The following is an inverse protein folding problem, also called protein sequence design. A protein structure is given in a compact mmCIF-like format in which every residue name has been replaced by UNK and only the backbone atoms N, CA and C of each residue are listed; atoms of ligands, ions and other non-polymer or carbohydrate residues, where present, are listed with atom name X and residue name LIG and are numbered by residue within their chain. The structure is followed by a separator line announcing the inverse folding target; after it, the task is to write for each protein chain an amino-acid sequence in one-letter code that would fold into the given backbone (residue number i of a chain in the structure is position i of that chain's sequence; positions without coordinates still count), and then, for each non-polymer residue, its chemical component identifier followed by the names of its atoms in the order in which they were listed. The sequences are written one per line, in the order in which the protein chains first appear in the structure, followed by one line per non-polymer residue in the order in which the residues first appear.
data_IF_785806547973
#
_entry.id   IF_785806547973
#
_cell.length_a   1.000
_cell.length_b   1.000
_cell.length_c   1.000
_cell.angle_alpha   90.00
_cell.angle_beta   90.00
_cell.angle_gamma   90.00
#
_symmetry.space_group_name_H-M   'P 1'
#
loop_
_entity.id
_entity.type
_entity.pdbx_description
1 polymer ?
#
# COMPACT_ATOMS: atom_id res chain seq x y z
N UNK A 1 -46.98 -44.93 21.63
CA UNK A 1 -47.42 -43.20 21.73
C UNK A 1 -45.84 -42.47 21.36
N UNK A 2 -45.89 -41.66 20.12
CA UNK A 2 -45.11 -41.10 19.41
C UNK A 2 -44.99 -39.84 20.40
N UNK A 3 -43.71 -39.55 20.69
CA UNK A 3 -43.13 -38.28 21.15
C UNK A 3 -42.92 -37.74 19.63
N UNK A 4 -42.96 -36.63 19.22
CA UNK A 4 -43.15 -35.40 18.02
C UNK A 4 -41.81 -34.51 18.42
N UNK A 5 -41.02 -34.42 17.74
CA UNK A 5 -39.68 -34.04 18.02
C UNK A 5 -40.32 -32.29 17.59
N UNK A 6 -39.96 -30.97 18.98
CA UNK A 6 -39.99 -30.09 18.71
C UNK A 6 -38.68 -29.40 18.86
N UNK A 7 -38.33 -29.22 17.16
CA UNK A 7 -36.77 -28.35 17.48
C UNK A 7 -37.21 -26.98 16.95
N UNK A 8 -37.16 -26.09 18.09
CA UNK A 8 -37.10 -24.71 18.76
C UNK A 8 -36.22 -24.53 18.33
N UNK A 9 -36.02 -24.08 16.97
CA UNK A 9 -34.70 -23.08 15.99
C UNK A 9 -35.08 -21.51 16.90
N UNK A 10 -33.59 -21.76 18.21
CA UNK A 10 -33.11 -20.44 18.45
C UNK A 10 -32.78 -19.19 17.82
N UNK A 11 -32.98 -18.48 16.62
CA UNK A 11 -32.40 -17.65 16.04
C UNK A 11 -31.56 -16.55 17.42
N UNK A 12 -30.75 -17.23 17.75
CA UNK A 12 -29.77 -16.56 18.85
C UNK A 12 -29.57 -15.12 17.69
N UNK A 13 -30.09 -14.40 17.01
CA UNK A 13 -29.36 -13.16 17.03
C UNK A 13 -28.96 -12.64 17.33
N UNK A 14 -26.94 -12.81 16.79
CA UNK A 14 -26.37 -11.87 17.54
C UNK A 14 -26.37 -10.40 17.55
N UNK A 15 -27.09 -9.37 18.03
CA UNK A 15 -27.17 -8.20 18.14
C UNK A 15 -25.65 -7.96 18.67
N UNK A 16 -24.54 -7.42 17.94
CA UNK A 16 -23.66 -6.64 18.26
C UNK A 16 -24.12 -5.49 18.06
N UNK A 17 -23.89 -5.40 19.88
CA UNK A 17 -24.44 -4.41 20.74
C UNK A 17 -23.42 -3.14 20.12
N UNK A 18 -23.40 -2.36 19.64
CA UNK A 18 -22.66 -1.26 19.26
C UNK A 18 -22.34 -0.32 20.37
N UNK A 19 -21.63 -0.72 21.22
CA UNK A 19 -21.28 -0.49 22.60
C UNK A 19 -20.69 1.06 22.30
N UNK A 20 -21.51 2.26 22.05
CA UNK A 20 -20.95 3.28 22.35
C UNK A 20 -19.83 4.29 21.79
N UNK A 21 -19.79 4.61 20.67
CA UNK A 21 -18.74 5.48 20.35
C UNK A 21 -19.20 6.95 21.47
N UNK A 22 -18.32 6.91 22.48
CA UNK A 22 -18.02 7.79 23.07
C UNK A 22 -18.01 9.37 22.38
N UNK A 23 -18.67 10.35 22.29
CA UNK A 23 -18.68 11.32 22.14
C UNK A 23 -17.78 12.65 21.88
N UNK A 24 -16.34 12.04 22.74
CA UNK A 24 -15.89 12.94 23.50
C UNK A 24 -14.33 12.70 23.06
N UNK A 25 -13.80 11.72 22.41
CA UNK A 25 -12.32 11.66 22.01
C UNK A 25 -12.00 11.69 20.52
N UNK A 26 -12.16 12.98 20.21
CA UNK A 26 -11.78 13.52 18.95
C UNK A 26 -9.69 13.07 19.01
N UNK A 27 -9.53 12.09 17.87
CA UNK A 27 -8.32 11.03 18.14
C UNK A 27 -7.08 12.81 18.53
N UNK A 28 -6.66 12.53 19.37
CA UNK A 28 -5.35 13.31 19.92
C UNK A 28 -4.47 13.34 18.71
N UNK A 29 -4.08 12.84 18.18
CA UNK A 29 -2.86 12.40 16.62
C UNK A 29 -3.21 11.15 15.97
N UNK A 30 -2.30 10.25 15.33
CA UNK A 30 -1.95 9.70 14.67
C UNK A 30 -3.11 8.21 15.38
N UNK A 31 -4.02 7.85 15.12
CA UNK A 31 -4.53 6.76 15.69
C UNK A 31 -3.93 5.34 15.13
N UNK A 32 -3.14 4.44 15.42
CA UNK A 32 -2.57 3.13 14.67
C UNK A 32 -3.15 1.72 15.62
N UNK A 33 -4.39 1.96 16.31
CA UNK A 33 -5.74 0.87 16.60
C UNK A 33 -5.57 0.45 15.37
N UNK A 34 -5.75 -1.08 15.22
CA UNK A 34 -5.67 -1.89 14.22
C UNK A 34 -4.90 -1.71 12.63
N UNK A 35 -3.74 -0.97 12.98
CA UNK A 35 -2.80 -1.25 11.79
C UNK A 35 -1.23 -2.03 12.51
N UNK A 36 -0.93 -2.71 11.97
CA UNK A 36 0.39 -3.83 12.14
C UNK A 36 1.22 -2.36 12.05
N UNK A 37 1.94 -3.95 12.67
CA UNK A 37 3.56 -2.88 13.19
C UNK A 37 4.14 -2.28 11.66
N UNK A 38 4.17 -3.61 10.75
CA UNK A 38 5.05 -3.27 9.44
C UNK A 38 4.23 -1.89 8.47
N UNK A 39 3.46 -1.19 8.59
CA UNK A 39 2.95 -0.67 8.30
C UNK A 39 2.55 0.99 9.36
N UNK A 40 2.87 0.98 10.28
CA UNK A 40 2.79 2.27 11.38
C UNK A 40 3.25 3.11 11.08
N UNK A 41 4.91 2.96 10.31
CA UNK A 41 5.32 4.17 9.92
C UNK A 41 5.19 5.01 8.59
N UNK A 42 4.82 4.18 7.63
CA UNK A 42 3.79 4.36 6.26
C UNK A 42 2.44 4.99 7.06
N UNK A 43 1.42 4.82 7.45
CA UNK A 43 0.80 5.31 8.47
C UNK A 43 0.82 6.56 8.62
N UNK A 44 2.06 6.84 9.60
CA UNK A 44 2.27 7.85 10.08
C UNK A 44 3.01 9.02 9.36
N UNK A 45 3.73 8.28 8.05
CA UNK A 45 3.88 8.97 7.48
C UNK A 45 2.52 9.75 6.28
N UNK A 46 2.13 8.91 5.82
CA UNK A 46 0.57 9.35 5.44
C UNK A 46 -0.08 10.51 6.16
N UNK A 47 -0.38 10.45 7.37
CA UNK A 47 -0.65 10.87 8.37
C UNK A 47 -0.55 12.54 8.38
N UNK A 48 0.79 12.65 8.52
CA UNK A 48 1.75 13.80 8.25
C UNK A 48 1.59 14.39 7.02
N UNK A 49 1.46 14.13 5.94
CA UNK A 49 1.43 14.63 4.93
C UNK A 49 0.00 15.33 4.85
N UNK A 50 -0.86 14.70 5.36
CA UNK A 50 -2.18 15.50 5.34
C UNK A 50 -2.70 16.66 5.83
N UNK A 51 -2.80 18.03 5.12
CA UNK A 51 -3.07 19.26 4.67
C UNK A 51 -3.19 19.84 6.54
N UNK A 52 -2.59 21.06 6.96
CA UNK A 52 -3.09 21.42 8.45
C UNK A 52 -4.46 21.83 8.12
N UNK A 53 -5.70 22.16 7.25
CA UNK A 53 -6.74 22.45 7.47
C UNK A 53 -7.59 21.29 7.67
N UNK A 54 -7.30 19.96 7.54
CA UNK A 54 -8.14 18.80 7.70
C UNK A 54 -8.41 18.81 9.36
N UNK A 55 -9.61 17.92 9.50
CA UNK A 55 -9.90 17.08 11.02
C UNK A 55 -8.83 16.08 11.00
N UNK A 56 -8.25 16.34 12.70
CA UNK A 56 -7.60 14.82 13.17
C UNK A 56 -8.37 13.13 12.22
N UNK A 57 -9.96 13.83 12.64
CA UNK A 57 -10.09 12.34 11.66
C UNK A 57 -10.12 11.88 10.66
N UNK A 58 -9.87 13.19 9.91
CA UNK A 58 -9.84 12.77 7.99
C UNK A 58 -8.95 12.80 7.91
N UNK A 59 -7.74 13.12 8.35
CA UNK A 59 -6.06 12.51 8.07
C UNK A 59 -5.95 10.97 8.63
N UNK A 60 -6.28 10.68 9.81
CA UNK A 60 -6.56 8.97 10.26
C UNK A 60 -7.72 8.44 9.34
N UNK A 61 -8.32 8.89 8.60
CA UNK A 61 -8.93 8.33 7.31
C UNK A 61 -7.92 7.96 6.08
N UNK A 62 -7.45 9.45 5.58
CA UNK A 62 -6.72 9.28 4.37
C UNK A 62 -5.11 8.02 4.84
N UNK A 63 -4.77 8.15 6.00
CA UNK A 63 -3.81 7.33 6.33
C UNK A 63 -4.37 5.46 6.40
N UNK A 64 -5.46 5.30 6.86
CA UNK A 64 -6.09 4.45 7.00
C UNK A 64 -5.95 3.83 5.14
N UNK A 65 -6.63 4.74 4.33
CA UNK A 65 -7.01 4.36 2.81
C UNK A 65 -5.57 3.87 2.27
N UNK A 66 -4.56 4.84 2.54
CA UNK A 66 -3.21 4.21 1.79
C UNK A 66 -2.51 3.11 2.23
N UNK A 67 -2.30 2.76 3.97
CA UNK A 67 -2.32 1.77 4.36
C UNK A 67 -3.44 0.27 3.28
N UNK A 68 -4.23 0.40 3.28
CA UNK A 68 -4.98 -0.32 3.07
C UNK A 68 -5.06 -0.69 1.24
N UNK A 69 -4.48 0.65 0.71
CA UNK A 69 -4.49 0.14 -0.79
C UNK A 69 -2.97 -0.25 -1.09
N UNK A 70 -2.05 0.13 0.30
CA UNK A 70 -0.39 -0.09 -0.01
C UNK A 70 -0.03 -1.97 -0.10
N UNK A 71 -1.55 -2.48 1.07
CA UNK A 71 -1.58 -3.17 1.45
C UNK A 71 -2.12 -4.74 0.34
N UNK A 72 -3.33 -4.04 -0.16
CA UNK A 72 -4.15 -4.57 -1.56
C UNK A 72 -2.73 -4.96 -2.96
N UNK A 73 -2.61 -3.73 -3.04
CA UNK A 73 -1.26 -3.38 -3.96
C UNK A 73 -0.09 -4.38 -3.98
N UNK A 74 0.35 -4.91 -2.60
CA UNK A 74 1.65 -5.73 -2.43
C UNK A 74 1.38 -6.99 -2.71
N UNK A 75 -0.21 -7.16 -2.28
CA UNK A 75 -0.90 -8.63 -2.23
C UNK A 75 -1.03 -9.09 -4.18
N UNK A 76 -1.43 -7.92 -4.87
CA UNK A 76 -1.46 -8.51 -6.10
C UNK A 76 0.24 -8.75 -6.90
N UNK A 77 0.85 -7.69 -6.27
CA UNK A 77 2.13 -7.83 -6.14
C UNK A 77 2.96 -9.38 -6.21
N UNK A 78 3.01 -9.38 -4.58
CA UNK A 78 3.51 -11.14 -4.55
C UNK A 78 2.28 -12.05 -5.17
N UNK A 79 1.29 -12.36 -5.49
CA UNK A 79 0.49 -12.84 -5.74
C UNK A 79 1.21 -13.42 -7.47
N UNK A 80 1.20 -12.14 -8.28
CA UNK A 80 1.94 -12.43 -9.38
C UNK A 80 3.24 -11.50 -9.65
N UNK A 81 3.91 -11.95 -8.84
CA UNK A 81 5.17 -12.14 -8.64
C UNK A 81 6.27 -12.44 -9.97
N UNK A 82 6.42 -13.98 -9.94
CA UNK A 82 6.81 -15.06 -10.93
C UNK A 82 6.04 -14.72 -11.95
N UNK A 83 4.85 -14.15 -11.98
CA UNK A 83 3.77 -14.84 -13.42
C UNK A 83 4.13 -13.04 -14.50
N UNK A 84 4.58 -12.26 -13.42
CA UNK A 84 3.80 -10.64 -14.34
C UNK A 84 5.72 -9.66 -14.13
N UNK A 85 5.75 -9.51 -12.92
CA UNK A 85 6.64 -8.92 -12.20
C UNK A 85 8.14 -8.98 -12.62
N UNK A 86 8.64 -10.39 -12.12
CA UNK A 86 9.84 -10.47 -12.16
C UNK A 86 10.10 -10.76 -13.69
N UNK A 87 9.76 -11.01 -14.72
CA UNK A 87 9.55 -10.87 -16.21
C UNK A 87 9.76 -9.59 -16.49
N UNK A 88 8.71 -8.64 -16.24
CA UNK A 88 8.91 -7.27 -16.48
C UNK A 88 9.88 -6.67 -15.75
N UNK A 89 10.76 -6.79 -14.75
CA UNK A 89 12.08 -6.62 -14.38
C UNK A 89 12.87 -7.22 -14.95
N UNK A 90 13.41 -8.35 -15.17
CA UNK A 90 14.17 -9.01 -15.98
C UNK A 90 14.28 -8.44 -17.62
N UNK A 91 13.02 -8.35 -18.04
CA UNK A 91 13.66 -7.40 -19.01
C UNK A 91 14.09 -6.03 -18.96
N UNK A 92 13.49 -5.32 -18.05
CA UNK A 92 14.03 -3.50 -18.16
C UNK A 92 15.64 -3.81 -17.98
N UNK A 93 16.04 -4.92 -16.70
CA UNK A 93 17.58 -4.76 -16.72
C UNK A 93 18.33 -5.19 -18.19
N UNK A 94 17.18 -5.91 -18.72
CA UNK A 94 18.44 -6.27 -20.20
C UNK A 94 18.43 -5.36 -20.84
N UNK A 95 17.21 -4.80 -21.32
CA UNK A 95 16.83 -3.80 -22.24
C UNK A 95 18.13 -2.61 -21.91
N UNK A 96 17.69 -2.25 -20.63
CA UNK A 96 19.01 -0.83 -19.96
C UNK A 96 20.19 -1.64 -20.05
N UNK A 97 20.72 -2.52 -19.69
CA UNK A 97 22.04 -2.79 -20.12
C UNK A 97 22.32 -2.88 -21.54
N UNK A 98 21.80 -3.25 -22.53
CA UNK A 98 22.07 -3.15 -24.08
C UNK A 98 21.50 -1.91 -24.38
N UNK A 99 21.30 -0.59 -23.59
CA UNK A 99 20.90 0.38 -24.07
C UNK A 99 22.28 1.21 -23.78
N UNK A 100 23.28 0.37 -22.37
CA UNK A 100 24.63 1.28 -21.66
C UNK A 100 24.83 0.96 -22.81
N UNK A 101 25.58 -0.32 -23.26
CA UNK A 101 26.40 -0.92 -23.96
C UNK A 101 26.41 -0.21 -25.32
N UNK A 102 24.82 0.16 -25.64
CA UNK A 102 24.86 0.96 -27.19
C UNK A 102 25.60 2.63 -26.57
N UNK A 103 25.18 3.07 -25.93
CA UNK A 103 25.95 4.45 -26.03
C UNK A 103 27.41 4.41 -25.66
N UNK A 104 27.91 3.50 -24.91
CA UNK A 104 29.54 3.67 -24.64
C UNK A 104 30.15 3.32 -25.70
N UNK A 105 29.59 2.75 -26.79
CA UNK A 105 30.28 2.41 -28.36
C UNK A 105 29.74 3.37 -28.81
N UNK A 106 28.94 4.16 -28.85
CA UNK A 106 28.82 5.71 -29.32
C UNK A 106 29.24 6.62 -28.66
N UNK A 107 30.54 6.54 -27.79
CA UNK A 107 31.02 7.97 -27.66
C UNK A 107 29.70 8.78 -26.73
N UNK A 108 28.69 8.48 -26.43
CA UNK A 108 27.45 9.25 -25.24
C UNK A 108 28.53 10.10 -24.01
N UNK A 109 27.35 10.95 -23.91
CA UNK A 109 27.90 12.05 -22.60
C UNK A 109 27.97 10.85 -21.86
N UNK A 110 29.11 10.85 -21.05
CA UNK A 110 29.45 9.80 -19.68
C UNK A 110 28.70 10.41 -18.84
N UNK A 111 28.36 11.51 -18.23
CA UNK A 111 27.54 11.78 -17.00
C UNK A 111 25.80 11.04 -17.68
N UNK A 112 25.39 10.72 -18.33
CA UNK A 112 23.88 10.12 -19.09
C UNK A 112 24.28 8.61 -19.43
N UNK A 113 25.63 7.87 -19.42
CA UNK A 113 25.82 6.30 -19.19
C UNK A 113 25.71 5.91 -17.79
N UNK A 114 26.48 7.45 -16.67
CA UNK A 114 26.76 6.92 -15.17
C UNK A 114 25.49 6.85 -14.53
N UNK A 115 24.63 7.90 -14.93
CA UNK A 115 23.11 7.46 -14.55
C UNK A 115 22.23 6.47 -14.70
N UNK A 116 22.63 6.15 -16.32
CA UNK A 116 22.23 4.87 -16.48
C UNK A 116 22.39 3.50 -15.52
N UNK A 117 23.60 3.56 -15.12
CA UNK A 117 24.61 2.77 -14.32
C UNK A 117 23.99 2.81 -12.73
N UNK A 118 23.65 3.65 -12.36
CA UNK A 118 22.83 4.06 -11.35
C UNK A 118 21.83 3.16 -11.39
N UNK A 119 20.76 3.85 -12.30
CA UNK A 119 19.74 2.96 -12.53
C UNK A 119 19.75 1.40 -12.73
N UNK A 120 20.43 1.02 -13.47
CA UNK A 120 20.70 -0.45 -13.16
C UNK A 120 20.95 -1.16 -12.08
N UNK A 121 21.89 -0.49 -11.53
CA UNK A 121 21.55 -0.98 -10.22
C UNK A 121 20.85 -0.59 -8.93
N UNK A 122 19.61 0.12 -8.90
CA UNK A 122 18.66 -0.03 -8.51
C UNK A 122 17.86 -0.81 -9.05
N UNK A 123 17.53 -1.30 -10.40
CA UNK A 123 17.08 -2.99 -10.60
C UNK A 123 17.28 -3.94 -10.52
N UNK A 124 18.80 -3.98 -10.05
CA UNK A 124 19.21 -5.21 -9.96
C UNK A 124 18.71 -5.41 -8.59
N UNK A 125 18.64 -4.10 -7.61
CA UNK A 125 19.06 -4.24 -5.75
C UNK A 125 17.39 -4.69 -5.70
N UNK A 126 16.17 -4.15 -6.68
CA UNK A 126 14.79 -4.43 -6.72
C UNK A 126 14.82 -6.19 -7.09
N UNK A 127 15.33 -6.66 -8.22
CA UNK A 127 15.79 -8.44 -8.24
C UNK A 127 16.36 -9.05 -7.08
N UNK A 128 17.26 -8.59 -6.57
CA UNK A 128 17.63 -9.31 -5.48
C UNK A 128 16.68 -9.48 -4.14
N UNK A 129 16.09 -8.00 -3.93
CA UNK A 129 15.07 -8.09 -2.82
C UNK A 129 13.90 -8.68 -2.95
N UNK A 130 13.53 -8.69 -4.33
CA UNK A 130 12.34 -9.67 -4.79
C UNK A 130 11.04 -9.54 -3.75
N UNK A 131 10.08 -10.44 -3.77
CA UNK A 131 9.00 -9.71 -3.11
C UNK A 131 8.80 -9.78 -1.73
N UNK A 132 9.72 -9.86 -0.60
CA UNK A 132 9.93 -10.08 0.23
C UNK A 132 10.05 -8.65 1.13
N UNK A 133 10.37 -7.70 0.44
CA UNK A 133 10.63 -6.11 1.01
C UNK A 133 9.29 -5.35 0.16
N UNK A 134 8.05 -5.12 1.67
CA UNK A 134 7.36 -4.45 0.97
C UNK A 134 7.58 -3.33 1.52
N UNK A 135 8.90 -2.42 2.17
CA UNK A 135 9.10 -1.39 1.68
C UNK A 135 10.11 -0.86 0.70
N UNK A 136 9.82 -1.58 -0.10
CA UNK A 136 10.55 -1.51 -1.28
C UNK A 136 9.69 -1.38 -2.23
N UNK A 137 8.68 -1.51 -2.25
CA UNK A 137 7.64 -1.87 -3.00
C UNK A 137 7.20 -0.34 -3.54
N UNK A 138 7.22 -0.18 -4.61
CA UNK A 138 6.79 0.91 -5.83
C UNK A 138 5.37 0.25 -5.61
N UNK A 139 4.58 1.44 -4.87
CA UNK A 139 3.33 1.43 -4.52
C UNK A 139 2.67 2.21 -5.55
N UNK A 140 1.66 1.68 -5.85
CA UNK A 140 0.62 2.56 -7.24
C UNK A 140 -0.03 3.27 -6.93
N UNK A 141 -0.01 4.46 -8.15
CA UNK A 141 -0.90 5.28 -7.63
C UNK A 141 -2.69 5.19 -6.57
N UNK A 142 -2.82 5.80 -5.69
CA UNK A 142 -3.69 5.57 -5.08
C UNK A 142 -4.92 5.99 -6.67
N UNK A 143 -6.63 4.76 -6.52
CA UNK A 143 -7.20 5.13 -7.72
C UNK A 143 -8.06 6.67 -7.13
N UNK A 144 -8.72 7.48 -8.05
CA UNK A 144 -9.26 8.42 -7.94
C UNK A 144 -10.27 8.28 -6.69
N UNK A 145 -10.61 8.91 -5.99
CA UNK A 145 -11.74 9.00 -5.39
C UNK A 145 -11.90 8.38 -3.98
N UNK A 146 -10.62 7.45 -3.82
CA UNK A 146 -10.48 7.02 -2.89
C UNK A 146 -10.23 6.98 -1.18
N UNK A 147 -10.19 8.55 -1.25
CA UNK A 147 -10.17 8.91 0.07
C UNK A 147 -11.79 10.14 -0.04
N UNK A 148 -12.54 10.02 -1.43
CA UNK A 148 -13.86 10.97 -0.80
C UNK A 148 -14.61 10.54 0.46
N UNK A 149 -14.51 9.78 1.30
CA UNK A 149 -15.02 9.03 2.13
C UNK A 149 -14.52 9.65 3.56
N UNK A 150 -13.28 10.14 3.20
CA UNK A 150 -12.70 11.47 4.26
C UNK A 150 -13.06 12.68 3.68
N UNK A 151 -13.45 13.28 4.60
CA UNK A 151 -14.29 14.47 4.63
C UNK A 151 -12.75 15.62 4.33
N UNK A 152 -11.83 15.64 3.41
CA UNK A 152 -10.98 16.46 3.18
C UNK A 152 -11.51 17.69 2.60
N UNK A 153 -10.93 18.72 3.38
CA UNK A 153 -11.33 20.55 3.12
C UNK A 153 -10.39 20.76 1.97
N UNK A 154 -11.44 20.51 0.81
CA UNK A 154 -10.86 21.20 -0.41
C UNK A 154 -10.71 22.72 -0.72
N UNK A 155 -9.36 23.56 -0.30
CA UNK A 155 -9.21 24.43 -0.50
C UNK A 155 -9.55 25.40 -1.84
#
# INVERSE_FOLDING_TARGET
MKQIFKITAVVVGAIFVLSSCGANDKPSGPDLSGIDQTDQAYFTSSYNLCNINNTKFDCNCVARVNVDHRKTAYQDYTANYDSKYKPELDKKVADLSASIEEKEKNASDPRIIESMYEELDALKAEQADGMENIDNFKIPPLPYGATDRCIIAQN
#
